data_IF_397768346624
#
_entry.id   IF_397768346624
#
_cell.length_a   1.000
_cell.length_b   1.000
_cell.length_c   1.000
_cell.angle_alpha   90.00
_cell.angle_beta   90.00
_cell.angle_gamma   90.00
#
_symmetry.space_group_name_H-M   'P 1'
#
loop_
_entity.id
_entity.type
_entity.pdbx_description
1 polymer ?
#
# COMPACT_ATOMS: atom_id res chain seq x y z
N UNK A 1 -61.03 47.84 -43.29
CA UNK A 1 -61.36 46.37 -42.87
C UNK A 1 -60.03 45.64 -42.61
N UNK A 2 -59.14 45.95 -41.04
CA UNK A 2 -58.05 45.00 -40.63
C UNK A 2 -58.07 44.22 -39.97
N UNK A 3 -57.98 43.13 -39.86
CA UNK A 3 -57.95 41.69 -39.17
C UNK A 3 -56.80 41.51 -38.71
N UNK A 4 -56.66 41.89 -37.33
CA UNK A 4 -55.33 41.34 -36.42
C UNK A 4 -55.14 40.17 -36.27
N UNK A 5 -54.28 39.98 -36.42
CA UNK A 5 -53.61 37.68 -36.11
C UNK A 5 -53.07 38.20 -34.87
N UNK A 6 -52.85 37.44 -34.06
CA UNK A 6 -52.84 37.84 -32.68
C UNK A 6 -51.72 36.81 -32.57
N UNK A 7 -50.43 36.77 -32.69
CA UNK A 7 -49.42 35.38 -32.21
C UNK A 7 -48.95 35.23 -30.92
N UNK A 8 -49.35 33.83 -30.59
CA UNK A 8 -49.32 33.56 -29.13
C UNK A 8 -47.52 32.74 -29.01
N UNK A 9 -47.37 33.72 -28.02
CA UNK A 9 -45.47 33.27 -27.92
C UNK A 9 -45.99 32.10 -26.98
N UNK A 10 -45.66 30.83 -27.59
CA UNK A 10 -45.35 29.86 -25.92
C UNK A 10 -44.05 29.46 -25.38
N UNK A 11 -43.92 30.33 -24.60
CA UNK A 11 -42.68 30.18 -23.70
C UNK A 11 -42.03 28.65 -23.36
N UNK A 12 -41.10 28.20 -24.05
CA UNK A 12 -40.71 26.93 -23.70
C UNK A 12 -39.91 27.30 -22.42
N UNK A 13 -40.14 26.32 -21.72
CA UNK A 13 -39.24 26.37 -20.39
C UNK A 13 -38.66 25.29 -20.47
N UNK A 14 -37.27 25.46 -20.72
CA UNK A 14 -36.17 24.56 -21.00
C UNK A 14 -35.62 24.42 -19.00
N UNK A 15 -36.36 23.53 -18.76
CA UNK A 15 -35.60 22.79 -17.76
C UNK A 15 -34.09 22.18 -17.74
N UNK A 16 -33.31 22.26 -17.35
CA UNK A 16 -31.70 21.69 -17.23
C UNK A 16 -32.15 20.96 -16.19
N UNK A 17 -32.16 19.47 -16.45
CA UNK A 17 -32.14 18.58 -15.42
C UNK A 17 -30.21 18.19 -15.34
N UNK A 18 -29.89 19.08 -14.50
CA UNK A 18 -28.40 18.73 -14.01
C UNK A 18 -28.60 17.37 -13.43
N UNK A 19 -28.03 16.38 -14.22
CA UNK A 19 -27.89 14.90 -13.58
C UNK A 19 -26.72 15.56 -12.60
N UNK A 20 -26.48 15.24 -11.27
CA UNK A 20 -25.46 14.80 -10.33
C UNK A 20 -25.32 13.95 -10.30
N UNK A 21 -23.75 13.80 -11.49
CA UNK A 21 -23.08 13.14 -11.09
C UNK A 21 -22.13 11.99 -9.77
N UNK A 22 -22.98 11.76 -9.10
CA UNK A 22 -22.08 11.55 -7.56
C UNK A 22 -20.81 10.01 -8.03
N UNK A 23 -19.80 11.05 -7.58
CA UNK A 23 -18.53 10.67 -7.92
C UNK A 23 -18.90 9.54 -6.55
N UNK A 24 -18.08 8.68 -6.88
CA UNK A 24 -18.36 7.45 -5.57
C UNK A 24 -17.14 8.19 -4.67
N UNK A 25 -17.60 8.67 -3.52
CA UNK A 25 -16.89 9.18 -2.32
C UNK A 25 -15.95 8.17 -2.03
N UNK A 26 -14.88 9.53 -2.40
CA UNK A 26 -13.05 8.92 -1.82
C UNK A 26 -12.96 8.59 -0.57
N UNK A 27 -13.85 8.73 0.42
CA UNK A 27 -13.97 8.79 1.73
C UNK A 27 -14.54 7.49 2.55
N UNK A 28 -14.95 6.48 1.14
CA UNK A 28 -15.32 5.36 1.64
C UNK A 28 -14.11 3.90 1.63
N UNK A 29 -12.75 4.38 0.66
CA UNK A 29 -11.79 3.54 0.83
C UNK A 29 -11.24 3.38 1.54
N UNK A 30 -10.80 2.15 2.38
CA UNK A 30 -10.35 1.89 4.01
C UNK A 30 -10.80 2.02 4.62
N UNK A 31 -12.87 1.76 4.60
CA UNK A 31 -13.50 1.98 5.69
C UNK A 31 -14.02 0.14 5.99
N UNK A 32 -14.34 -0.23 4.69
CA UNK A 32 -14.53 -1.96 5.05
C UNK A 32 -13.35 -2.84 4.61
N UNK A 33 -13.03 -3.50 5.20
CA UNK A 33 -11.52 -4.74 4.92
C UNK A 33 -12.19 -5.83 4.32
N UNK A 34 -13.61 -6.38 4.89
CA UNK A 34 -14.12 -7.27 3.91
C UNK A 34 -14.15 -7.08 2.67
N UNK A 35 -14.37 -6.17 1.61
CA UNK A 35 -14.05 -6.27 0.40
C UNK A 35 -12.87 -7.12 -0.37
N UNK A 36 -12.04 -7.02 0.56
CA UNK A 36 -10.13 -7.84 0.50
C UNK A 36 -10.75 -9.30 0.50
N UNK A 37 -11.74 -10.15 1.01
CA UNK A 37 -11.98 -11.46 1.41
C UNK A 37 -11.69 -12.62 0.11
N UNK A 38 -12.27 -12.32 -1.11
CA UNK A 38 -12.10 -12.28 -2.20
C UNK A 38 -10.47 -13.29 -2.61
N UNK A 39 -10.04 -11.75 -2.02
CA UNK A 39 -8.29 -11.86 -2.21
C UNK A 39 -7.45 -12.54 -1.52
N UNK A 40 -7.96 -12.93 -0.10
CA UNK A 40 -7.56 -14.10 1.04
C UNK A 40 -7.83 -15.12 0.80
N UNK A 41 -8.91 -15.69 -0.04
CA UNK A 41 -9.68 -16.90 -0.55
C UNK A 41 -9.21 -17.00 -1.66
N UNK A 42 -8.29 -16.61 -2.69
CA UNK A 42 -7.32 -16.48 -3.66
C UNK A 42 -5.88 -16.66 -3.21
N UNK A 43 -5.78 -16.28 -2.27
CA UNK A 43 -4.41 -16.69 -1.62
C UNK A 43 -4.53 -17.86 -1.30
N UNK A 44 -5.35 -18.59 -0.15
CA UNK A 44 -5.51 -19.77 0.55
C UNK A 44 -5.65 -20.95 -0.79
N UNK A 45 -6.53 -20.57 -2.06
CA UNK A 45 -6.53 -21.34 -3.00
C UNK A 45 -5.14 -21.70 -3.56
N UNK A 46 -4.27 -21.09 -4.18
CA UNK A 46 -2.71 -20.87 -4.29
C UNK A 46 -1.90 -21.82 -3.37
N UNK A 47 -2.10 -21.39 -1.83
CA UNK A 47 -1.41 -21.96 -1.11
C UNK A 47 -1.90 -23.88 -0.87
N UNK A 48 -3.14 -23.95 -1.30
CA UNK A 48 -3.72 -25.56 -1.67
C UNK A 48 -2.86 -26.01 -2.80
N UNK A 49 -2.78 -25.32 -3.81
CA UNK A 49 -2.07 -25.77 -4.52
C UNK A 49 -0.22 -26.13 -4.59
N UNK A 50 0.14 -25.22 -4.14
CA UNK A 50 1.75 -24.49 -3.86
C UNK A 50 1.63 -23.80 -2.63
N UNK A 51 1.99 -25.41 -1.62
CA UNK A 51 2.25 -25.09 -0.26
C UNK A 51 3.44 -24.10 -0.04
N UNK A 52 3.32 -22.89 0.71
CA UNK A 52 4.31 -21.84 0.73
C UNK A 52 5.55 -22.69 1.87
N UNK A 53 6.85 -22.50 1.89
CA UNK A 53 7.75 -22.46 2.78
C UNK A 53 7.72 -22.08 3.62
N UNK A 54 7.56 -22.71 4.98
CA UNK A 54 8.08 -22.64 6.31
C UNK A 54 9.11 -21.48 6.91
N UNK A 55 8.72 -20.77 7.45
CA UNK A 55 10.14 -19.86 7.94
C UNK A 55 10.47 -18.84 6.71
N UNK A 56 9.51 -18.76 5.85
CA UNK A 56 10.12 -17.87 4.74
C UNK A 56 9.46 -16.01 5.28
N UNK A 57 10.38 -15.12 4.87
CA UNK A 57 9.96 -13.79 4.71
C UNK A 57 8.78 -13.97 3.92
N UNK A 58 7.88 -12.74 4.69
CA UNK A 58 6.42 -12.35 3.53
C UNK A 58 6.59 -11.22 3.96
N UNK A 59 6.25 -10.54 2.64
CA UNK A 59 5.82 -9.60 2.15
C UNK A 59 4.61 -9.29 1.79
N UNK A 60 3.90 -7.71 2.39
CA UNK A 60 2.66 -7.76 2.40
C UNK A 60 2.56 -6.44 2.29
N UNK A 61 0.99 -5.85 1.76
CA UNK A 61 0.72 -4.27 1.36
C UNK A 61 0.40 -4.05 0.11
N UNK A 62 0.07 -2.64 -0.11
CA UNK A 62 -1.00 -2.41 -0.94
C UNK A 62 -0.30 -2.79 -2.41
N UNK A 63 -0.68 -2.45 -3.64
CA UNK A 63 -0.19 -2.75 -4.93
C UNK A 63 1.02 -2.61 -5.36
N UNK A 64 2.23 -1.97 -4.47
CA UNK A 64 3.35 -1.68 -5.15
C UNK A 64 3.64 -3.33 -4.84
N UNK A 65 3.37 -4.16 -3.84
CA UNK A 65 3.54 -5.34 -3.39
C UNK A 65 2.73 -6.19 -4.04
N UNK A 66 1.67 -6.14 -4.29
CA UNK A 66 0.68 -7.27 -5.03
C UNK A 66 1.28 -6.73 -6.40
N UNK A 67 2.06 -6.09 -7.23
CA UNK A 67 2.79 -5.94 -8.66
C UNK A 67 3.63 -6.91 -8.83
N UNK A 68 4.56 -7.28 -7.00
CA UNK A 68 5.33 -8.13 -6.94
C UNK A 68 5.22 -9.45 -6.45
N UNK A 69 4.12 -9.74 -6.37
CA UNK A 69 3.40 -11.18 -6.17
C UNK A 69 4.28 -12.08 -7.04
N UNK A 70 4.15 -11.97 -7.97
CA UNK A 70 5.08 -13.11 -8.86
C UNK A 70 6.14 -12.56 -9.03
N UNK A 71 7.12 -11.49 -9.22
CA UNK A 71 8.24 -11.16 -9.47
C UNK A 71 9.22 -10.95 -7.87
N UNK A 72 9.00 -10.75 -6.56
CA UNK A 72 9.76 -10.94 -5.41
C UNK A 72 10.54 -11.96 -5.24
N UNK A 73 10.22 -13.29 -5.48
CA UNK A 73 11.00 -14.53 -5.18
C UNK A 73 12.63 -14.63 -5.93
N UNK A 74 11.96 -14.27 -7.36
CA UNK A 74 13.10 -13.85 -8.04
C UNK A 74 14.55 -12.65 -7.91
N UNK A 75 13.30 -12.04 -7.32
CA UNK A 75 14.21 -10.10 -7.36
C UNK A 75 15.02 -10.67 -6.03
N UNK A 76 14.31 -11.05 -5.11
CA UNK A 76 14.68 -11.43 -3.87
C UNK A 76 16.02 -12.45 -3.36
N UNK A 77 16.48 -13.63 -4.42
CA UNK A 77 17.35 -14.38 -4.43
C UNK A 77 18.79 -13.79 -3.65
N UNK A 78 19.52 -14.76 -2.38
CA UNK A 78 19.05 -16.29 -2.17
C UNK A 78 17.58 -15.91 -1.32
N UNK A 79 16.79 -14.92 -0.89
CA UNK A 79 16.11 -15.27 0.02
C UNK A 79 14.92 -15.87 -0.27
N UNK A 80 14.57 -16.58 0.56
CA UNK A 80 12.71 -17.52 0.33
C UNK A 80 11.90 -16.53 1.02
N UNK A 81 10.85 -16.33 0.34
CA UNK A 81 9.82 -15.08 0.39
C UNK A 81 8.56 -15.93 -0.59
N UNK A 82 7.24 -14.73 0.34
CA UNK A 82 6.21 -15.33 0.10
C UNK A 82 6.03 -13.72 -0.12
N UNK A 83 5.19 -13.88 -1.29
CA UNK A 83 4.62 -12.20 -1.34
C UNK A 83 2.95 -12.31 -2.01
N UNK A 84 2.12 -11.59 -0.42
CA UNK A 84 0.83 -11.71 -0.45
C UNK A 84 0.60 -10.26 -0.40
N UNK A 85 0.82 -9.32 -1.16
CA UNK A 85 0.51 -8.22 -1.68
C UNK A 85 -0.88 -7.66 -2.25
N UNK A 86 -2.12 -6.88 -1.69
CA UNK A 86 -3.48 -6.83 -2.71
C UNK A 86 -3.74 -4.88 -2.77
N UNK A 87 -4.11 -5.01 -4.22
CA UNK A 87 -3.45 -3.71 -4.86
C UNK A 87 -5.10 -2.98 -4.06
N UNK A 88 -4.57 -1.68 -3.25
CA UNK A 88 -5.78 -0.31 -3.02
C UNK A 88 -6.03 -0.54 -1.43
N UNK A 89 -5.11 -1.48 -0.67
CA UNK A 89 -5.33 -1.57 0.82
C UNK A 89 -4.37 -0.60 1.36
N UNK A 90 -5.07 0.07 2.90
CA UNK A 90 -4.16 0.19 3.54
C UNK A 90 -3.45 -0.15 5.03
N UNK A 91 -2.98 0.54 5.80
CA UNK A 91 -3.04 0.02 6.94
C UNK A 91 -4.33 -1.07 7.81
N UNK A 92 -5.02 -0.30 7.94
CA UNK A 92 -5.83 -1.25 8.51
C UNK A 92 -6.69 -2.44 7.91
N UNK A 93 -6.40 -3.03 6.38
CA UNK A 93 -6.32 -3.94 5.89
C UNK A 93 -5.73 -4.91 6.21
N UNK A 94 -4.47 -4.95 6.70
CA UNK A 94 -3.14 -5.72 7.11
C UNK A 94 -3.68 -5.92 8.71
N UNK A 95 -4.41 -5.33 9.42
CA UNK A 95 -4.69 -5.17 10.22
C UNK A 95 -5.34 -6.12 10.58
N UNK A 96 -6.71 -6.04 9.53
CA UNK A 96 -7.81 -6.86 9.55
C UNK A 96 -7.61 -8.28 9.13
N UNK A 97 -6.82 -8.67 7.84
CA UNK A 97 -6.40 -9.56 7.28
C UNK A 97 -4.92 -10.37 7.78
N UNK A 98 -4.66 -9.78 9.24
CA UNK A 98 -3.10 -10.16 9.37
C UNK A 98 -3.10 -11.52 9.78
N UNK A 99 -4.32 -12.36 10.18
CA UNK A 99 -3.93 -13.85 10.39
C UNK A 99 -4.06 -14.66 9.14
N UNK A 100 -4.73 -14.23 8.20
CA UNK A 100 -4.52 -14.93 6.66
C UNK A 100 -3.58 -13.97 6.12
N UNK A 101 -2.86 -13.09 6.10
CA UNK A 101 -2.14 -12.90 4.88
C UNK A 101 -0.88 -13.10 5.82
N UNK A 102 -0.64 -12.73 7.11
CA UNK A 102 0.78 -13.47 7.67
C UNK A 102 1.08 -13.66 8.50
N UNK A 103 0.32 -14.17 9.49
CA UNK A 103 0.00 -14.88 10.78
C UNK A 103 0.25 -16.45 10.73
N UNK A 104 -0.81 -16.94 9.80
CA UNK A 104 -0.72 -18.12 9.57
C UNK A 104 0.33 -19.16 8.91
N UNK A 105 1.35 -18.29 8.30
CA UNK A 105 2.19 -18.89 7.41
C UNK A 105 3.95 -18.55 7.91
N UNK A 106 4.17 -18.21 9.52
CA UNK A 106 4.50 -18.61 10.92
C UNK A 106 5.77 -18.13 10.28
N UNK A 107 6.17 -16.58 9.47
CA UNK A 107 7.53 -16.05 9.18
C UNK A 107 8.58 -15.86 10.00
N UNK A 108 9.66 -16.04 9.76
CA UNK A 108 10.94 -15.44 10.29
C UNK A 108 10.68 -13.72 10.08
N UNK A 109 10.04 -13.11 9.13
CA UNK A 109 10.14 -11.93 8.62
C UNK A 109 8.84 -11.48 8.79
N UNK A 110 8.18 -10.29 8.47
CA UNK A 110 7.41 -9.67 7.51
C UNK A 110 7.58 -8.09 7.19
N UNK A 111 7.48 -8.21 6.17
CA UNK A 111 7.76 -6.76 5.49
C UNK A 111 6.65 -6.11 5.25
N UNK A 112 6.17 -4.52 5.85
CA UNK A 112 4.71 -4.61 5.14
C UNK A 112 5.04 -3.13 4.62
N UNK A 113 4.36 -2.93 3.31
CA UNK A 113 4.03 -1.64 2.39
C UNK A 113 2.81 -0.82 2.93
N UNK A 114 2.80 -0.41 3.23
CA UNK A 114 1.45 0.29 3.74
C UNK A 114 1.55 2.06 3.87
N UNK A 115 0.54 2.87 3.95
CA UNK A 115 0.64 4.30 4.23
C UNK A 115 0.27 4.89 3.32
N UNK A 116 1.04 4.44 1.53
CA UNK A 116 0.76 5.20 0.71
C UNK A 116 -0.66 5.76 0.12
N UNK A 117 -1.79 4.79 0.48
CA UNK A 117 -3.28 4.78 -0.03
C UNK A 117 -3.78 5.58 1.28
N UNK A 118 -3.51 4.94 2.37
CA UNK A 118 -4.32 5.76 3.88
C UNK A 118 -3.70 7.36 3.51
N UNK A 119 -2.28 7.87 3.29
CA UNK A 119 -2.35 8.94 2.62
C UNK A 119 -3.08 9.92 2.18
N UNK A 120 -3.31 9.34 0.72
CA UNK A 120 -3.99 9.99 -0.49
C UNK A 120 -5.86 9.64 -0.43
N UNK A 121 -5.66 8.90 0.96
CA UNK A 121 -7.24 8.98 1.28
C UNK A 121 -7.14 9.69 2.45
N UNK A 122 -6.48 10.59 3.04
CA UNK A 122 -6.39 11.42 4.19
C UNK A 122 -6.97 10.80 5.42
N UNK A 123 -6.63 9.19 5.85
CA UNK A 123 -6.76 8.31 6.94
C UNK A 123 -5.88 9.63 7.74
N UNK A 124 -6.31 9.91 8.98
CA UNK A 124 -4.97 10.47 9.95
C UNK A 124 -4.06 9.86 10.28
N UNK A 125 -2.84 10.69 10.32
CA UNK A 125 -1.38 10.27 10.36
C UNK A 125 -1.70 9.56 12.10
N UNK A 126 -1.73 9.54 13.66
CA UNK A 126 -2.03 9.09 14.16
C UNK A 126 -2.68 7.93 14.36
N UNK A 127 -3.96 7.47 13.28
CA UNK A 127 -4.73 6.16 12.92
C UNK A 127 -3.66 5.17 12.03
N UNK A 128 -2.93 5.67 11.43
CA UNK A 128 -1.76 4.98 10.61
C UNK A 128 -0.63 4.53 11.10
N UNK A 129 -0.34 5.36 11.73
CA UNK A 129 0.43 5.07 13.00
C UNK A 129 0.42 4.40 14.27
N UNK A 130 -1.09 4.41 14.74
CA UNK A 130 -1.59 3.39 16.09
C UNK A 130 -2.17 2.22 15.47
N UNK A 131 -2.61 1.70 14.04
CA UNK A 131 -2.61 0.96 13.45
C UNK A 131 -1.00 -0.02 13.51
N UNK A 132 -0.44 0.90 12.47
CA UNK A 132 0.87 -0.21 12.45
C UNK A 132 1.37 -0.78 14.22
N UNK A 133 0.56 -0.15 14.87
CA UNK A 133 1.46 -0.55 16.74
C UNK A 133 0.71 -1.65 16.65
N UNK A 134 -0.51 -1.74 16.61
CA UNK A 134 -1.51 -2.73 16.64
C UNK A 134 -0.70 -4.29 15.94
N UNK A 135 -0.57 -4.00 15.02
CA UNK A 135 -0.14 -5.42 13.66
C UNK A 135 1.45 -5.36 14.93
N UNK A 136 2.15 -4.45 15.27
CA UNK A 136 3.38 -4.51 15.98
C UNK A 136 3.11 -5.71 17.18
N UNK A 137 2.43 -5.28 17.98
CA UNK A 137 1.69 -5.78 18.85
C UNK A 137 1.01 -7.03 18.89
N UNK A 138 0.16 -7.21 17.85
CA UNK A 138 -0.16 -9.17 17.59
C UNK A 138 1.07 -9.48 17.01
N UNK A 139 1.82 -9.36 16.74
CA UNK A 139 2.88 -9.99 15.69
C UNK A 139 4.05 -10.46 17.15
N UNK A 140 4.27 -9.30 17.51
CA UNK A 140 5.03 -9.45 19.17
C UNK A 140 4.57 -10.53 19.71
N UNK A 141 3.16 -10.70 20.36
CA UNK A 141 1.99 -11.61 20.99
C UNK A 141 2.38 -12.93 20.76
N UNK A 142 2.17 -13.31 19.29
CA UNK A 142 2.18 -14.64 18.51
C UNK A 142 3.06 -15.19 18.17
N UNK A 143 3.91 -14.32 17.54
CA UNK A 143 4.96 -14.66 16.67
C UNK A 143 6.23 -13.94 17.41
N UNK A 144 6.55 -13.81 18.38
CA UNK A 144 7.87 -13.06 19.34
C UNK A 144 9.32 -13.63 18.60
N UNK A 145 9.39 -14.40 17.68
CA UNK A 145 10.69 -13.90 17.14
C UNK A 145 10.82 -13.50 15.48
N UNK A 146 9.84 -13.35 15.43
CA UNK A 146 9.14 -12.48 13.93
C UNK A 146 9.98 -11.34 13.71
N UNK A 147 10.87 -10.92 12.67
CA UNK A 147 11.48 -9.70 12.90
C UNK A 147 9.98 -9.07 11.54
N UNK A 148 9.70 -7.38 12.22
CA UNK A 148 8.85 -7.05 11.20
C UNK A 148 9.82 -5.32 10.19
N UNK A 149 9.87 -5.33 8.99
CA UNK A 149 10.50 -4.44 8.24
C UNK A 149 9.07 -3.38 7.91
N UNK A 150 9.16 -2.18 8.44
CA UNK A 150 8.47 -1.58 7.70
C UNK A 150 9.10 -0.59 6.53
N UNK A 151 8.51 -0.37 5.72
CA UNK A 151 8.83 0.15 4.55
C UNK A 151 8.06 1.69 4.49
N UNK A 152 9.49 2.88 4.38
CA UNK A 152 8.72 3.83 3.84
C UNK A 152 7.39 4.24 3.11
N UNK A 153 6.63 5.02 3.63
CA UNK A 153 5.99 5.25 2.17
C UNK A 153 6.27 6.23 1.08
N UNK A 154 7.16 5.44 0.05
CA UNK A 154 7.53 6.17 -1.14
C UNK A 154 6.79 7.49 -1.57
N UNK A 155 7.70 8.37 -2.16
CA UNK A 155 6.85 9.61 -3.00
C UNK A 155 6.86 9.17 -4.51
N UNK A 156 5.63 9.87 -4.88
CA UNK A 156 5.53 9.82 -6.65
C UNK A 156 4.80 10.99 -7.21
N UNK A 157 4.75 10.92 -8.46
CA UNK A 157 4.48 12.00 -8.87
C UNK A 157 3.17 12.22 -8.97
N UNK A 158 2.19 11.04 -8.88
CA UNK A 158 0.76 11.32 -8.55
C UNK A 158 0.52 11.88 -7.01
N UNK A 159 1.08 11.98 -5.87
CA UNK A 159 0.77 12.08 -5.15
C UNK A 159 1.57 13.03 -3.76
N UNK A 160 1.91 14.19 -4.64
CA UNK A 160 3.17 15.53 -4.20
C UNK A 160 2.21 15.84 -3.42
N UNK A 161 0.92 15.98 -3.41
CA UNK A 161 0.00 16.95 -2.08
C UNK A 161 0.12 16.49 -0.93
N UNK A 162 -0.33 15.25 -0.82
CA UNK A 162 0.30 14.72 0.28
C UNK A 162 1.32 13.96 0.68
N UNK A 163 2.97 14.40 -0.19
CA UNK A 163 4.07 14.11 0.17
C UNK A 163 4.55 14.36 1.79
N UNK A 164 4.17 15.51 2.26
CA UNK A 164 4.05 16.20 3.50
C UNK A 164 3.69 15.25 4.51
N UNK A 165 2.18 14.45 4.20
CA UNK A 165 1.54 13.63 5.39
C UNK A 165 2.40 12.48 5.53
N UNK A 166 3.17 12.16 4.06
CA UNK A 166 4.01 10.51 4.13
C UNK A 166 4.82 10.80 4.44
N UNK A 167 6.04 11.40 4.68
CA UNK A 167 6.80 11.91 5.47
C UNK A 167 6.32 12.33 6.96
N UNK A 168 5.38 12.31 7.57
CA UNK A 168 5.00 12.41 9.10
C UNK A 168 4.97 10.88 9.61
N UNK A 169 3.87 10.47 8.72
CA UNK A 169 4.15 8.81 8.63
C UNK A 169 5.30 8.19 8.77
N UNK A 170 6.64 8.60 7.85
CA UNK A 170 7.41 7.80 7.91
C UNK A 170 8.39 8.52 9.46
N UNK A 171 8.27 9.59 9.69
CA UNK A 171 8.80 9.70 10.95
C UNK A 171 7.99 8.77 11.93
N UNK A 172 6.99 8.65 11.80
CA UNK A 172 6.21 8.07 12.94
C UNK A 172 6.56 6.55 12.81
N UNK A 173 6.73 5.95 11.68
CA UNK A 173 7.27 4.36 11.59
C UNK A 173 9.17 4.30 11.72
N UNK A 174 9.79 5.38 11.79
CA UNK A 174 11.46 5.42 12.35
C UNK A 174 11.34 5.25 13.80
N UNK A 175 10.00 5.89 14.27
CA UNK A 175 10.31 6.09 15.75
C UNK A 175 9.51 5.15 16.52
N UNK A 176 8.52 3.96 15.68
CA UNK A 176 8.63 2.92 16.50
C UNK A 176 9.39 1.74 16.19
N UNK A 177 10.13 1.67 14.80
CA UNK A 177 11.39 0.79 14.82
C UNK A 177 12.58 0.98 15.75
N UNK A 178 12.69 2.73 16.18
CA UNK A 178 13.92 3.25 17.33
C UNK A 178 13.31 2.72 18.81
N UNK A 179 12.37 2.29 19.10
CA UNK A 179 11.65 2.00 20.60
C UNK A 179 11.45 0.22 20.67
N UNK A 180 10.97 -0.21 19.67
CA UNK A 180 10.94 -1.76 19.53
C UNK A 180 12.06 -2.53 18.34
N UNK A 181 12.60 -3.38 19.29
CA UNK A 181 14.14 -4.38 18.61
C UNK A 181 13.46 -5.20 17.68
N UNK A 182 12.42 -5.37 17.32
CA UNK A 182 12.17 -6.25 16.38
C UNK A 182 11.49 -5.68 15.05
N UNK A 183 11.50 -4.47 15.15
CA UNK A 183 11.07 -3.35 14.35
C UNK A 183 12.20 -2.73 13.30
N UNK A 184 12.49 -3.00 11.86
CA UNK A 184 13.43 -2.51 11.31
C UNK A 184 12.70 -1.43 10.03
N UNK A 185 12.87 -0.01 10.31
CA UNK A 185 12.44 1.00 8.93
C UNK A 185 13.02 0.38 7.94
N UNK A 186 12.67 0.67 6.78
CA UNK A 186 13.38 0.84 5.65
C UNK A 186 12.83 1.54 4.50
N UNK A 187 13.99 2.31 4.74
CA UNK A 187 13.80 3.59 3.97
C UNK A 187 13.36 3.82 2.61
N UNK A 188 12.42 3.01 1.64
CA UNK A 188 11.94 3.10 0.60
C UNK A 188 11.70 4.39 0.09
N UNK A 189 11.72 6.05 0.32
CA UNK A 189 11.47 6.93 -0.01
C UNK A 189 12.66 7.85 -0.81
N UNK A 190 13.46 7.79 0.39
CA UNK A 190 15.08 8.25 0.02
C UNK A 190 15.74 8.17 -1.85
N UNK A 191 15.84 6.97 -1.62
CA UNK A 191 16.23 6.50 -3.30
C UNK A 191 15.42 6.79 -4.60
N UNK A 192 14.49 7.73 -4.04
CA UNK A 192 13.34 7.51 -5.35
C UNK A 192 13.12 9.26 -5.17
N UNK A 193 14.09 9.82 -4.62
CA UNK A 193 14.31 11.74 -4.72
C UNK A 193 15.30 11.75 -4.97
N UNK A 194 15.53 13.20 -6.05
CA UNK A 194 16.80 13.64 -6.47
C UNK A 194 17.19 14.42 -5.36
N UNK A 195 18.77 14.93 -5.60
CA UNK A 195 19.75 15.73 -5.11
C UNK A 195 19.07 17.20 -4.73
N UNK A 196 18.22 17.68 -5.24
CA UNK A 196 17.68 18.75 -4.95
C UNK A 196 16.09 18.36 -4.12
N UNK A 197 16.49 17.13 -3.43
CA UNK A 197 14.68 16.69 -2.96
C UNK A 197 13.31 16.42 -3.64
N UNK A 198 13.60 17.03 -4.88
CA UNK A 198 12.36 16.86 -5.60
C UNK A 198 12.17 14.90 -6.29
N UNK A 199 10.64 14.79 -6.48
CA UNK A 199 10.64 13.43 -6.73
C UNK A 199 10.71 13.26 -8.17
N UNK A 200 11.91 11.88 -8.40
CA UNK A 200 12.55 11.57 -9.23
C UNK A 200 11.04 11.43 -10.40
N UNK A 201 11.23 11.77 -12.28
CA UNK A 201 9.77 11.40 -12.45
C UNK A 201 9.94 10.53 -13.62
N UNK A 202 11.28 9.84 -14.03
CA UNK A 202 11.57 8.78 -15.29
C UNK A 202 10.90 7.37 -14.84
N UNK A 203 11.26 7.19 -13.41
CA UNK A 203 10.96 5.48 -12.78
C UNK A 203 9.42 4.95 -12.47
N UNK A 204 8.24 5.87 -13.30
CA UNK A 204 7.19 5.66 -12.77
C UNK A 204 6.68 5.25 -14.26
N UNK A 205 5.60 4.15 -14.04
CA UNK A 205 4.75 4.32 -15.65
C UNK A 205 3.94 5.45 -15.88
N UNK A 206 2.87 5.52 -16.74
CA UNK A 206 2.07 6.78 -16.87
C UNK A 206 1.14 7.23 -15.90
N UNK A 207 0.93 6.66 -15.04
CA UNK A 207 0.34 6.50 -13.97
C UNK A 207 1.03 7.38 -12.81
N UNK A 208 1.78 7.93 -12.72
CA UNK A 208 2.55 8.75 -12.07
C UNK A 208 2.73 8.13 -10.49
N UNK A 209 2.65 6.65 -10.10
CA UNK A 209 2.10 6.08 -8.95
C UNK A 209 2.69 4.74 -8.80
N UNK A 210 3.07 4.13 -9.91
CA UNK A 210 3.36 2.41 -9.94
C UNK A 210 4.46 2.94 -10.90
N UNK A 211 5.86 1.94 -9.99
CA UNK A 211 7.22 1.82 -10.88
C UNK A 211 7.27 1.20 -12.21
N UNK A 212 8.10 1.63 -12.94
CA UNK A 212 8.49 1.18 -14.52
C UNK A 212 9.90 -0.11 -13.87
N UNK A 213 9.98 -0.70 -14.51
CA UNK A 213 10.89 -1.32 -14.83
C UNK A 213 12.93 -0.66 -14.05
N UNK A 214 12.64 0.72 -14.00
CA UNK A 214 13.71 1.18 -13.71
C UNK A 214 13.40 1.33 -11.99
N UNK A 215 12.31 1.67 -11.88
CA UNK A 215 11.61 1.53 -10.41
C UNK A 215 11.73 0.76 -9.63
N UNK A 216 11.36 -0.27 -10.48
CA UNK A 216 11.26 -1.91 -9.61
C UNK A 216 12.79 -2.03 -9.15
N UNK A 217 13.78 -1.83 -10.18
CA UNK A 217 15.16 -2.46 -9.90
C UNK A 217 15.26 -1.56 -8.08
N UNK A 218 15.38 0.02 -8.26
CA UNK A 218 15.50 0.65 -6.87
C UNK A 218 14.75 0.23 -5.69
N UNK A 219 13.46 0.07 -5.96
CA UNK A 219 12.57 -0.68 -5.37
C UNK A 219 13.02 -1.84 -4.92
N UNK A 220 13.75 -2.67 -5.59
CA UNK A 220 13.70 -4.44 -4.87
C UNK A 220 15.65 -4.30 -4.88
N UNK A 221 16.23 -3.39 -4.77
CA UNK A 221 17.39 -3.08 -4.61
C UNK A 221 17.49 -2.69 -2.49
N UNK A 222 16.54 -1.56 -2.61
CA UNK A 222 16.24 -1.06 -1.00
C UNK A 222 15.55 -2.53 -0.63
N UNK A 223 14.79 -3.29 -0.50
CA UNK A 223 14.30 -4.55 -0.34
C UNK A 223 15.47 -5.29 0.34
N UNK A 224 16.21 -5.55 -0.18
CA UNK A 224 17.23 -6.65 -0.47
C UNK A 224 18.61 -5.92 0.34
N UNK A 225 18.65 -4.77 0.47
CA UNK A 225 19.77 -3.97 0.98
C UNK A 225 19.26 -4.71 2.63
N UNK A 226 17.50 -4.14 2.86
CA UNK A 226 17.30 -4.38 4.24
C UNK A 226 17.05 -5.27 4.80
N UNK A 227 17.10 -6.56 3.63
CA UNK A 227 16.86 -7.28 4.20
C UNK A 227 17.92 -8.93 4.59
N UNK A 228 18.45 -8.96 3.71
CA UNK A 228 20.16 -9.70 3.47
C UNK A 228 20.70 -9.54 4.56
N UNK A 229 21.33 -8.65 5.56
CA UNK A 229 22.17 -8.63 6.57
C UNK A 229 21.51 -9.45 8.16
N UNK A 230 20.27 -9.16 7.95
CA UNK A 230 19.55 -10.58 9.12
C UNK A 230 19.43 -11.40 8.73
N UNK A 231 18.41 -11.55 7.38
CA UNK A 231 18.08 -12.92 6.98
C UNK A 231 18.95 -13.90 6.42
N UNK A 232 19.79 -13.63 5.34
CA UNK A 232 20.36 -14.47 4.55
C UNK A 232 20.80 -15.66 5.78
N UNK A 233 21.35 -15.13 6.90
CA UNK A 233 21.78 -15.99 7.12
C UNK A 233 21.18 -18.00 7.55
N UNK A 234 19.57 -17.48 7.14
CA UNK A 234 18.88 -18.43 7.56
C UNK A 234 18.29 -19.53 6.19
N UNK A 235 19.20 -18.62 5.17
CA UNK A 235 18.88 -19.85 4.00
C UNK A 235 19.47 -20.90 3.72
#
# INVERSE_FOLDING_TARGET
MNKFTSRLLRNISVTALFALLALPAIGQRGADPSVWNDTMDRFADQDRVTPPPLGAILLTGSSSIARWNDHAAAALEPLTVIARGFGGSVMNDVLHHLDTVALQYKPRAILIYEGDNDTAYHIPESEIIGTLNQIVERVNKELPDTRIYVMAVKPSTLRVDVWENAKRVNAGYREIAKNNPQVHYVDSATPFLKADGSVMTDIFVEDGLHLNPMGNLIWGSVIRAALMPHEARYE
#
